data_IF_889310638519
#
_entry.id   IF_889310638519
#
_cell.length_a   1.000
_cell.length_b   1.000
_cell.length_c   1.000
_cell.angle_alpha   90.00
_cell.angle_beta   90.00
_cell.angle_gamma   90.00
#
_symmetry.space_group_name_H-M   'P 1'
#
loop_
_entity.id
_entity.type
_entity.pdbx_description
1 polymer ?
#
# COMPACT_ATOMS: atom_id res chain seq x y z
N UNK A 1 5.52 1.43 -9.37
CA UNK A 1 4.44 1.12 -7.95
C UNK A 1 3.98 -0.60 -8.07
N UNK A 2 4.73 -1.60 -7.32
CA UNK A 2 3.82 -2.80 -7.67
C UNK A 2 3.10 -3.18 -6.70
N UNK A 3 2.11 -4.00 -7.73
CA UNK A 3 1.26 -4.83 -6.67
C UNK A 3 1.74 -6.40 -6.63
N UNK A 4 1.49 -6.89 -5.49
CA UNK A 4 1.64 -8.14 -4.66
C UNK A 4 0.55 -8.90 -3.71
N UNK A 5 0.33 -10.09 -3.79
CA UNK A 5 -0.42 -10.61 -2.83
C UNK A 5 0.07 -10.05 -1.02
N UNK A 6 1.04 -10.30 -1.05
CA UNK A 6 1.99 -9.39 0.32
C UNK A 6 3.14 -8.46 0.16
N UNK A 7 2.54 -7.68 0.88
CA UNK A 7 3.52 -6.38 0.76
C UNK A 7 3.92 -6.18 2.14
N UNK A 8 5.23 -5.96 1.72
CA UNK A 8 6.32 -5.99 2.99
C UNK A 8 7.19 -4.72 3.35
N UNK A 9 7.99 -4.13 4.49
CA UNK A 9 8.70 -3.06 4.35
C UNK A 9 10.11 -3.37 3.50
N UNK A 10 10.85 -2.79 2.46
CA UNK A 10 12.14 -3.02 2.44
C UNK A 10 13.32 -2.24 3.11
N UNK A 11 13.03 -1.37 3.83
CA UNK A 11 14.27 -0.55 4.63
C UNK A 11 12.99 0.21 5.69
N UNK A 12 13.95 0.96 6.57
CA UNK A 12 13.80 1.16 7.58
C UNK A 12 12.55 2.84 7.08
N UNK A 13 12.78 3.32 6.14
CA UNK A 13 11.79 4.79 6.04
C UNK A 13 10.42 4.29 4.59
N UNK A 14 10.76 2.84 5.12
CA UNK A 14 9.10 2.44 4.59
C UNK A 14 7.94 2.53 5.55
N UNK A 15 6.94 2.62 5.21
CA UNK A 15 5.54 3.09 5.80
C UNK A 15 4.46 2.12 5.10
N UNK A 16 3.72 1.74 6.14
CA UNK A 16 2.38 1.15 5.64
C UNK A 16 0.96 2.20 5.66
N UNK A 17 0.14 2.03 4.84
CA UNK A 17 -0.64 3.05 4.83
C UNK A 17 -1.83 2.41 4.13
N UNK A 18 -2.93 1.90 5.31
CA UNK A 18 -3.97 1.81 5.26
C UNK A 18 -4.98 2.50 4.28
N UNK A 19 -5.74 2.62 2.88
CA UNK A 19 -6.88 3.18 2.44
C UNK A 19 -7.97 2.68 1.71
N UNK A 20 -9.17 3.21 2.58
CA UNK A 20 -10.15 2.77 1.68
C UNK A 20 -10.83 3.30 0.60
N UNK A 21 -11.31 2.57 -0.35
CA UNK A 21 -11.86 2.73 -1.39
C UNK A 21 -13.00 3.79 -0.92
N UNK A 22 -12.92 4.91 -1.19
CA UNK A 22 -14.11 5.88 -1.28
C UNK A 22 -14.65 5.93 -2.72
N UNK A 23 -16.18 5.15 -2.92
CA UNK A 23 -16.39 5.03 -3.99
C UNK A 23 -17.52 3.76 -3.78
N UNK A 24 -18.92 4.24 -4.32
CA UNK A 24 -20.06 3.86 -3.98
C UNK A 24 -19.78 2.06 -4.41
N UNK A 25 -20.38 1.39 -3.35
CA UNK A 25 -21.10 -0.30 -3.32
C UNK A 25 -19.82 -0.98 -2.36
N UNK A 26 -18.57 -0.91 -2.10
CA UNK A 26 -18.01 -1.14 -1.23
C UNK A 26 -17.51 -0.44 -0.07
N UNK A 27 -17.89 0.17 0.59
CA UNK A 27 -17.48 0.71 2.18
C UNK A 27 -16.44 0.04 2.90
N UNK A 28 -16.66 -1.35 3.07
CA UNK A 28 -15.50 -2.33 3.81
C UNK A 28 -14.50 -2.75 3.12
N UNK A 29 -13.99 -2.46 2.11
CA UNK A 29 -13.05 -2.67 0.68
C UNK A 29 -11.30 -1.68 1.53
N UNK A 30 -10.88 -2.32 2.19
CA UNK A 30 -9.45 -1.52 2.90
C UNK A 30 -8.46 -2.40 1.88
N UNK A 31 -7.58 -1.34 1.36
CA UNK A 31 -6.11 -1.54 0.56
C UNK A 31 -4.88 -1.29 1.47
N UNK A 32 -3.81 -1.80 1.23
CA UNK A 32 -2.62 -2.01 2.20
C UNK A 32 -1.92 -1.41 1.09
N UNK A 33 -1.19 -0.18 1.39
CA UNK A 33 0.20 0.44 0.59
C UNK A 33 1.60 0.18 1.97
N UNK A 34 2.61 0.24 0.95
CA UNK A 34 3.54 0.48 1.24
C UNK A 34 4.68 1.58 0.48
N UNK A 35 4.78 2.46 0.71
CA UNK A 35 5.47 3.62 0.85
C UNK A 35 6.69 3.70 1.43
N UNK A 36 7.45 5.17 0.76
CA UNK A 36 8.41 4.98 1.41
C UNK A 36 9.31 6.67 0.97
N UNK A 37 9.51 7.24 1.77
CA UNK A 37 9.84 8.67 1.36
C UNK A 37 11.05 8.92 0.50
N UNK A 38 11.92 7.73 0.82
CA UNK A 38 13.35 8.01 0.41
C UNK A 38 13.63 7.31 -1.30
N UNK A 39 12.73 6.37 -1.60
CA UNK A 39 12.79 5.56 -2.45
C UNK A 39 11.49 4.64 -3.21
N UNK A 40 11.49 5.38 -4.18
CA UNK A 40 9.99 5.23 -5.11
C UNK A 40 9.79 3.89 -5.82
N UNK A 41 10.75 3.11 -5.54
CA UNK A 41 10.61 2.08 -6.19
C UNK A 41 10.30 0.52 -4.86
N UNK A 42 10.21 1.34 -3.55
CA UNK A 42 9.75 0.14 -2.39
C UNK A 42 7.99 0.51 -2.76
N UNK A 43 7.50 1.59 -3.94
CA UNK A 43 6.37 1.76 -3.64
C UNK A 43 5.07 0.43 -3.64
N UNK A 44 4.63 0.05 -2.77
CA UNK A 44 3.37 -1.28 -3.22
C UNK A 44 2.04 -1.34 -2.36
N UNK A 45 1.53 -2.06 -3.97
CA UNK A 45 -0.19 -2.31 -2.88
C UNK A 45 -0.65 -3.70 -2.98
N UNK A 46 -1.27 -3.99 -1.83
CA UNK A 46 -1.82 -5.65 -1.60
C UNK A 46 -3.22 -5.80 -2.40
N UNK A 47 -3.30 -6.87 -2.86
CA UNK A 47 -4.15 -7.21 -3.66
C UNK A 47 -4.05 -7.33 -5.28
#
# INVERSE_FOLDING_TARGET
>A
MKVKASVTKRCPKCYVVIRTKKGAHKPHKKVVYVYCSANPRHKQKQG
#
